data_IF_228816897919
#
_entry.id   IF_228816897919
#
_cell.length_a   1.000
_cell.length_b   1.000
_cell.length_c   1.000
_cell.angle_alpha   90.00
_cell.angle_beta   90.00
_cell.angle_gamma   90.00
#
_symmetry.space_group_name_H-M   'P 1'
#
loop_
_entity.id
_entity.type
_entity.pdbx_description
1 polymer ?
#
# COMPACT_ATOMS: atom_id res chain seq x y z
N UNK A 1 4.13 58.65 20.14
CA UNK A 1 5.26 57.69 19.91
C UNK A 1 5.19 56.49 20.44
N UNK A 2 4.65 55.57 20.02
CA UNK A 2 5.17 54.12 20.19
C UNK A 2 5.71 53.69 21.74
N UNK A 3 4.18 53.12 22.76
CA UNK A 3 4.80 52.69 23.94
C UNK A 3 3.64 51.21 23.91
N UNK A 4 3.66 50.45 22.57
CA UNK A 4 3.13 49.52 22.48
C UNK A 4 3.96 48.03 22.20
N UNK A 5 4.68 47.93 22.49
CA UNK A 5 6.03 46.94 22.04
C UNK A 5 6.68 46.45 23.89
N UNK A 6 6.56 46.66 24.78
CA UNK A 6 6.83 46.13 25.76
C UNK A 6 6.03 45.43 27.09
N UNK A 7 4.72 44.90 26.38
CA UNK A 7 4.04 44.05 27.09
C UNK A 7 4.03 42.57 26.49
N UNK A 8 4.93 42.05 25.85
CA UNK A 8 4.79 40.67 25.51
C UNK A 8 3.67 39.61 25.53
N UNK A 9 2.21 39.90 25.46
CA UNK A 9 0.98 39.61 26.01
C UNK A 9 0.72 39.42 24.50
N UNK A 10 0.99 38.59 23.37
CA UNK A 10 0.08 38.01 22.52
C UNK A 10 -1.56 37.32 22.82
N UNK A 11 -2.00 38.12 23.10
CA UNK A 11 -3.53 37.94 23.04
C UNK A 11 -3.57 37.11 21.74
N UNK A 12 -3.95 35.76 22.19
CA UNK A 12 -4.44 34.77 21.20
C UNK A 12 -5.62 34.92 20.70
N UNK A 13 -5.44 35.24 19.24
CA UNK A 13 -7.00 35.57 18.51
C UNK A 13 -7.20 34.10 17.95
N UNK A 14 -8.20 33.91 18.74
CA UNK A 14 -9.16 32.68 18.02
C UNK A 14 -9.31 32.51 16.68
N UNK A 15 -8.39 31.68 16.10
CA UNK A 15 -8.69 31.23 14.13
C UNK A 15 -10.03 30.71 14.43
N UNK A 16 -10.48 31.20 13.31
CA UNK A 16 -11.79 30.75 13.22
C UNK A 16 -11.66 29.10 12.34
N UNK A 17 -10.69 28.38 11.86
CA UNK A 17 -10.76 27.84 10.95
C UNK A 17 -11.12 26.28 11.57
N UNK A 18 -11.80 25.73 12.44
CA UNK A 18 -12.23 24.90 13.24
C UNK A 18 -14.44 24.48 12.13
N UNK A 19 -14.44 25.41 11.65
CA UNK A 19 -15.87 25.43 11.32
C UNK A 19 -16.27 24.28 10.01
N UNK A 20 -14.77 24.15 9.28
CA UNK A 20 -15.09 23.17 7.84
C UNK A 20 -14.54 21.83 8.18
N UNK A 21 -14.58 21.20 9.54
CA UNK A 21 -14.36 19.92 9.73
C UNK A 21 -15.43 19.34 10.31
N UNK A 22 -16.10 20.06 10.96
CA UNK A 22 -17.44 19.76 11.48
C UNK A 22 -18.40 19.33 11.30
N UNK A 23 -18.81 20.13 9.62
CA UNK A 23 -20.19 19.82 8.99
C UNK A 23 -20.31 18.04 8.00
N UNK A 24 -19.10 17.46 8.21
CA UNK A 24 -19.23 16.44 7.40
C UNK A 24 -19.34 15.25 9.04
N UNK A 25 -19.40 15.86 10.00
CA UNK A 25 -19.70 14.65 11.02
C UNK A 25 -21.41 14.20 11.36
N UNK A 26 -22.07 15.35 10.76
CA UNK A 26 -23.39 15.40 11.38
C UNK A 26 -24.42 15.00 10.08
N UNK A 27 -24.18 13.92 9.36
CA UNK A 27 -25.05 13.59 9.11
C UNK A 27 -25.22 12.12 8.53
N UNK A 28 -25.54 11.25 9.60
CA UNK A 28 -25.87 9.90 10.41
C UNK A 28 -27.34 9.57 9.45
N UNK A 29 -26.38 8.85 8.15
CA UNK A 29 -27.29 8.41 7.24
C UNK A 29 -27.22 6.85 7.59
N UNK A 30 -27.80 6.05 7.99
CA UNK A 30 -27.24 4.47 8.13
C UNK A 30 -26.76 4.17 9.42
N UNK A 31 -27.41 3.42 10.41
CA UNK A 31 -26.86 2.93 11.66
C UNK A 31 -26.44 1.37 11.41
N UNK A 32 -25.40 1.28 10.29
CA UNK A 32 -24.78 -0.39 10.18
C UNK A 32 -24.18 -0.40 11.53
N UNK A 33 -25.04 -1.15 12.40
CA UNK A 33 -24.23 -1.86 13.44
C UNK A 33 -23.25 -2.63 13.14
N UNK A 34 -22.05 -1.64 13.52
CA UNK A 34 -20.62 -2.89 13.55
C UNK A 34 -20.99 -4.34 14.38
N UNK A 35 -21.20 -4.99 13.96
CA UNK A 35 -20.78 -6.20 14.73
C UNK A 35 -19.70 -5.97 15.82
N UNK A 36 -19.76 -5.78 17.03
CA UNK A 36 -18.83 -6.12 18.22
C UNK A 36 -17.23 -7.02 17.83
N UNK A 37 -17.11 -7.59 17.07
CA UNK A 37 -15.99 -8.57 16.53
C UNK A 37 -15.30 -7.53 15.89
N UNK A 38 -16.07 -6.95 14.59
CA UNK A 38 -14.73 -5.90 14.04
C UNK A 38 -14.46 -4.94 14.45
N UNK A 39 -15.09 -4.05 15.94
CA UNK A 39 -14.30 -3.28 16.52
C UNK A 39 -13.30 -3.75 17.55
N UNK A 40 -13.33 -4.89 17.94
CA UNK A 40 -12.04 -5.19 18.79
C UNK A 40 -11.09 -6.17 17.64
N UNK A 41 -11.29 -6.06 16.78
CA UNK A 41 -10.04 -6.57 15.57
C UNK A 41 -9.99 -5.36 14.96
N UNK A 42 -10.39 -4.57 14.74
CA UNK A 42 -9.72 -3.22 13.58
C UNK A 42 -10.16 -1.72 14.76
N UNK A 43 -10.15 -2.01 15.82
CA UNK A 43 -10.16 -0.53 16.96
C UNK A 43 -10.98 0.43 16.15
N UNK A 44 -11.66 0.27 15.14
CA UNK A 44 -12.19 1.53 14.39
C UNK A 44 -12.40 2.96 14.99
N UNK A 45 -13.36 2.92 16.56
CA UNK A 45 -13.38 4.34 17.50
C UNK A 45 -11.99 5.03 17.55
N UNK A 46 -10.88 3.87 18.23
CA UNK A 46 -9.74 4.40 18.49
C UNK A 46 -9.29 5.21 17.53
N UNK A 47 -9.08 4.45 15.87
CA UNK A 47 -8.73 5.33 15.04
C UNK A 47 -9.26 6.83 14.61
N UNK A 48 -10.86 7.14 14.92
CA UNK A 48 -11.57 7.33 14.68
C UNK A 48 -11.95 7.47 13.13
N UNK A 49 -12.13 6.06 13.15
CA UNK A 49 -12.77 5.95 11.56
C UNK A 49 -14.14 5.09 11.51
N UNK A 50 -15.14 5.20 10.57
CA UNK A 50 -16.17 4.16 10.32
C UNK A 50 -16.13 3.54 9.25
N UNK A 51 -16.66 1.64 9.82
CA UNK A 51 -16.71 0.60 9.01
C UNK A 51 -17.04 1.06 7.34
N UNK A 52 -17.58 2.32 7.21
CA UNK A 52 -18.63 2.44 5.81
C UNK A 52 -16.80 3.57 5.11
N UNK A 53 -15.73 4.27 5.63
CA UNK A 53 -15.23 5.04 5.15
C UNK A 53 -14.15 3.92 4.88
N UNK A 54 -14.32 3.16 5.57
CA UNK A 54 -13.13 1.70 5.68
C UNK A 54 -13.15 1.04 4.37
N UNK A 55 -14.22 0.49 4.01
CA UNK A 55 -14.98 0.71 2.99
C UNK A 55 -15.05 0.56 1.59
N UNK A 56 -15.30 2.19 1.77
CA UNK A 56 -15.41 3.38 0.59
C UNK A 56 -13.65 3.26 0.34
N UNK A 57 -12.87 3.73 1.29
CA UNK A 57 -11.39 3.61 1.03
C UNK A 57 -10.82 2.38 0.36
N UNK A 58 -11.08 1.05 0.92
CA UNK A 58 -10.80 -0.16 0.53
C UNK A 58 -11.08 -0.33 -0.88
N UNK A 59 -12.44 0.10 -1.54
CA UNK A 59 -12.91 -0.20 -2.99
C UNK A 59 -12.39 1.27 -3.45
N UNK A 60 -12.01 2.30 -3.06
CA UNK A 60 -10.92 2.86 -4.04
C UNK A 60 -9.61 2.65 -4.57
N UNK A 61 -9.03 2.09 -3.15
CA UNK A 61 -7.57 1.40 -3.26
C UNK A 61 -7.72 0.49 -4.52
N UNK A 62 -8.70 -0.49 -4.25
CA UNK A 62 -9.12 -1.79 -5.29
C UNK A 62 -8.96 -1.08 -6.53
N UNK A 63 -10.00 -0.09 -7.27
CA UNK A 63 -9.95 0.62 -7.88
C UNK A 63 -8.75 0.98 -8.63
N UNK A 64 -7.93 1.80 -7.86
CA UNK A 64 -6.78 2.39 -8.24
C UNK A 64 -5.55 0.91 -8.88
N UNK A 65 -5.70 0.03 -8.45
CA UNK A 65 -4.81 -1.21 -8.55
C UNK A 65 -5.08 -2.61 -9.67
N UNK A 66 -6.64 -1.69 -9.85
CA UNK A 66 -7.13 -2.71 -10.64
C UNK A 66 -6.70 -2.58 -12.51
N UNK A 67 -6.28 -1.97 -12.80
CA UNK A 67 -5.62 -1.52 -13.57
C UNK A 67 -4.42 -2.72 -14.14
N UNK A 68 -3.77 -3.08 -12.68
CA UNK A 68 -3.01 -4.44 -12.75
C UNK A 68 -3.31 -5.58 -13.68
N UNK A 69 -4.48 -5.85 -13.27
CA UNK A 69 -5.19 -7.31 -13.11
C UNK A 69 -5.04 -7.52 -15.07
N UNK A 70 -5.45 -6.00 -15.89
CA UNK A 70 -5.24 -6.14 -17.25
C UNK A 70 -3.88 -6.78 -18.15
N UNK A 71 -2.56 -4.90 -17.49
CA UNK A 71 -1.95 -4.74 -17.73
C UNK A 71 -0.62 -6.38 -17.41
N UNK A 72 -0.83 -6.65 -16.45
CA UNK A 72 -0.29 -8.15 -16.03
C UNK A 72 -0.09 -9.06 -17.20
N UNK A 73 -1.27 -9.88 -17.83
CA UNK A 73 -1.30 -10.67 -17.90
C UNK A 73 -0.81 -9.91 -19.83
N UNK A 74 -1.05 -9.02 -20.22
CA UNK A 74 -0.52 -8.71 -21.54
C UNK A 74 0.91 -8.37 -21.48
N UNK A 75 1.54 -8.32 -20.25
CA UNK A 75 2.97 -8.42 -20.36
C UNK A 75 3.36 -9.62 -20.21
N UNK A 76 3.07 -10.92 -19.23
CA UNK A 76 3.69 -11.72 -19.41
C UNK A 76 3.40 -12.67 -19.69
N UNK A 77 2.11 -12.62 -20.60
CA UNK A 77 1.67 -13.45 -21.45
C UNK A 77 2.44 -13.60 -23.04
N UNK A 78 3.81 -12.40 -23.51
CA UNK A 78 4.26 -12.12 -24.06
C UNK A 78 5.89 -12.77 -23.89
N UNK A 79 5.67 -13.54 -22.49
CA UNK A 79 6.99 -14.23 -22.28
C UNK A 79 6.79 -15.77 -22.76
N UNK A 80 5.14 -15.85 -23.13
CA UNK A 80 4.54 -17.77 -23.50
C UNK A 80 3.91 -18.07 -22.37
N UNK A 81 3.92 -17.08 -21.22
CA UNK A 81 2.55 -17.82 -20.53
C UNK A 81 0.99 -17.82 -20.83
N UNK A 82 0.85 -18.74 -19.87
CA UNK A 82 -0.73 -18.99 -20.11
C UNK A 82 -1.53 -17.62 -19.89
N UNK A 83 -2.43 -16.57 -20.58
CA UNK A 83 -2.89 -15.19 -19.57
C UNK A 83 -3.77 -15.59 -18.74
N UNK A 84 -4.65 -16.92 -18.72
CA UNK A 84 -5.75 -16.98 -17.54
C UNK A 84 -5.05 -17.29 -16.59
N UNK A 85 -3.71 -17.99 -16.40
CA UNK A 85 -3.10 -18.49 -15.30
C UNK A 85 -2.87 -17.05 -14.65
N UNK A 86 -2.08 -16.41 -15.60
CA UNK A 86 -1.03 -15.18 -15.10
C UNK A 86 -2.47 -14.35 -14.82
N UNK A 87 -3.85 -13.91 -15.06
CA UNK A 87 -4.84 -12.95 -14.43
C UNK A 87 -5.22 -13.59 -13.30
N UNK A 88 -5.33 -14.92 -13.04
CA UNK A 88 -5.98 -15.66 -11.51
C UNK A 88 -4.61 -15.79 -10.43
N UNK A 89 -3.36 -15.73 -10.55
CA UNK A 89 -2.45 -16.04 -10.25
C UNK A 89 -2.00 -14.90 -9.14
N UNK A 90 -1.90 -13.97 -9.62
CA UNK A 90 -1.58 -12.70 -9.22
C UNK A 90 -2.78 -12.20 -8.41
N UNK A 91 -3.89 -12.11 -8.81
CA UNK A 91 -5.12 -11.83 -7.96
C UNK A 91 -5.42 -12.49 -6.67
N UNK A 92 -5.00 -13.82 -6.63
CA UNK A 92 -5.12 -14.68 -5.43
C UNK A 92 -3.80 -14.58 -4.22
N UNK A 93 -2.54 -14.05 -5.13
CA UNK A 93 -1.50 -14.09 -4.23
C UNK A 93 -1.59 -11.96 -3.72
N UNK A 94 -2.51 -11.21 -4.36
CA UNK A 94 -2.77 -10.03 -3.67
C UNK A 94 -3.86 -10.00 -2.81
N UNK A 95 -5.07 -11.02 -3.18
CA UNK A 95 -6.05 -10.60 -2.12
C UNK A 95 -5.27 -11.54 -0.82
N UNK A 96 -4.86 -13.07 -1.23
CA UNK A 96 -4.02 -13.31 0.41
C UNK A 96 -3.15 -12.52 1.17
N UNK A 97 -2.24 -11.66 -0.01
CA UNK A 97 -1.05 -10.43 0.60
C UNK A 97 -2.03 -9.85 1.55
N UNK A 98 -2.74 -9.74 1.15
CA UNK A 98 -4.17 -7.87 1.80
C UNK A 98 -4.42 -8.60 2.82
N UNK A 99 -5.04 -9.57 2.67
CA UNK A 99 -5.84 -10.11 3.85
C UNK A 99 -5.33 -10.52 4.98
N UNK A 100 -3.29 -11.35 4.45
CA UNK A 100 -2.50 -10.92 5.95
C UNK A 100 -1.98 -9.48 6.29
N UNK A 101 -2.66 -8.70 5.17
CA UNK A 101 -1.58 -7.41 5.99
C UNK A 101 -2.82 -7.13 6.61
N UNK A 102 -3.88 -6.63 6.68
CA UNK A 102 -5.29 -6.79 7.41
C UNK A 102 -5.38 -7.23 8.44
N UNK A 103 -5.15 -8.69 8.44
CA UNK A 103 -6.37 -8.76 9.66
C UNK A 103 -4.73 -9.31 11.09
N UNK A 104 -3.68 -9.62 10.12
CA UNK A 104 -2.04 -9.95 11.00
C UNK A 104 -1.30 -8.39 11.67
N UNK A 105 -1.40 -7.94 11.06
CA UNK A 105 -0.51 -6.64 11.03
C UNK A 105 -1.45 -5.38 11.26
N UNK A 106 -2.80 -5.37 11.10
CA UNK A 106 -3.96 -4.53 11.32
C UNK A 106 -3.41 -2.99 10.63
N UNK A 107 -2.98 -3.17 9.35
CA UNK A 107 -2.52 -1.89 8.10
C UNK A 107 -3.17 -2.41 7.32
N UNK A 108 -4.17 -1.18 6.72
CA UNK A 108 -5.00 -0.87 5.39
C UNK A 108 -3.95 -0.60 4.12
N UNK A 109 -3.31 -1.49 4.02
CA UNK A 109 -2.48 -1.30 3.14
C UNK A 109 -3.00 -2.77 1.81
N UNK A 110 -3.02 -2.31 0.81
CA UNK A 110 -3.03 -3.05 -0.30
C UNK A 110 -2.15 -3.45 -0.99
N UNK A 111 -2.13 -5.12 -1.45
CA UNK A 111 -1.16 -5.46 -1.84
C UNK A 111 -1.02 -5.81 -3.40
N UNK A 112 0.17 -5.33 -3.89
CA UNK A 112 -0.32 -5.85 -5.37
C UNK A 112 0.88 -5.62 -6.08
N UNK A 113 1.18 -7.06 -7.64
CA UNK A 113 2.71 -7.06 -7.87
C UNK A 113 3.35 -5.63 -8.62
N UNK A 114 4.51 -5.55 -8.52
CA UNK A 114 4.70 -4.96 -9.08
C UNK A 114 5.30 -4.55 -10.81
N UNK A 115 4.76 -4.06 -11.46
CA UNK A 115 4.95 -3.84 -12.89
C UNK A 115 5.91 -4.01 -13.60
N UNK A 116 7.07 -3.11 -12.98
CA UNK A 116 8.46 -3.27 -13.31
C UNK A 116 9.16 -4.58 -13.26
N UNK A 117 8.75 -5.25 -12.06
CA UNK A 117 9.59 -6.37 -12.11
C UNK A 117 9.42 -7.43 -13.29
N UNK A 118 8.13 -7.50 -13.44
CA UNK A 118 7.13 -8.40 -14.53
C UNK A 118 7.69 -7.81 -16.27
N UNK A 119 7.87 -6.93 -16.37
CA UNK A 119 8.46 -5.98 -17.56
C UNK A 119 10.60 -6.31 -17.78
N UNK A 120 10.89 -6.23 -16.62
CA UNK A 120 12.34 -6.96 -16.70
C UNK A 120 12.22 -8.61 -16.64
N UNK A 121 11.25 -9.18 -16.23
CA UNK A 121 11.34 -10.65 -16.35
C UNK A 121 11.15 -11.09 -17.78
N UNK A 122 9.58 -10.64 -18.05
CA UNK A 122 9.36 -10.56 -19.74
C UNK A 122 10.49 -10.21 -20.84
N UNK A 123 10.95 -9.21 -20.53
CA UNK A 123 11.80 -8.62 -21.52
C UNK A 123 13.20 -8.65 -21.14
N UNK A 124 13.90 -8.69 -19.98
CA UNK A 124 15.06 -9.26 -19.50
C UNK A 124 15.76 -10.37 -20.10
N UNK A 125 14.71 -11.45 -18.65
CA UNK A 125 15.38 -12.82 -18.72
C UNK A 125 14.73 -13.61 -19.72
N UNK A 126 13.17 -13.31 -20.26
CA UNK A 126 12.69 -14.43 -21.21
C UNK A 126 13.25 -14.22 -22.71
N UNK A 127 13.00 -12.95 -22.67
CA UNK A 127 12.92 -12.92 -24.64
C UNK A 127 14.53 -11.95 -24.52
N UNK A 128 15.18 -11.41 -23.67
CA UNK A 128 16.63 -10.78 -23.77
C UNK A 128 18.08 -11.94 -23.51
N UNK A 129 17.63 -12.85 -22.96
CA UNK A 129 18.68 -13.88 -22.68
C UNK A 129 18.23 -15.19 -22.98
N UNK A 130 16.87 -15.10 -23.86
CA UNK A 130 16.17 -16.67 -24.35
C UNK A 130 15.79 -17.41 -22.89
N UNK A 131 15.77 -17.09 -22.23
CA UNK A 131 15.32 -18.52 -21.14
C UNK A 131 13.98 -18.68 -20.97
N UNK A 132 13.80 -20.49 -21.16
CA UNK A 132 12.42 -20.82 -20.41
C UNK A 132 12.05 -19.70 -19.61
N UNK A 133 10.39 -19.49 -19.87
CA UNK A 133 9.77 -18.70 -18.30
C UNK A 133 9.33 -19.58 -17.30
N UNK A 134 9.51 -20.80 -17.29
CA UNK A 134 9.70 -21.74 -16.35
C UNK A 134 10.91 -21.63 -15.49
N UNK A 135 11.88 -22.00 -16.36
CA UNK A 135 13.42 -21.59 -15.49
C UNK A 135 12.98 -20.25 -14.56
N UNK A 136 12.92 -18.93 -15.41
CA UNK A 136 12.94 -17.65 -14.87
C UNK A 136 12.22 -17.87 -13.90
N UNK A 137 10.95 -18.46 -13.85
CA UNK A 137 9.88 -18.42 -12.36
C UNK A 137 10.66 -19.11 -11.39
N UNK A 138 11.25 -20.20 -11.63
CA UNK A 138 11.84 -20.60 -10.49
C UNK A 138 12.80 -19.47 -9.66
N UNK A 139 14.08 -19.16 -10.32
CA UNK A 139 15.02 -17.91 -9.80
C UNK A 139 13.83 -17.21 -8.79
N UNK A 140 12.98 -16.50 -9.75
CA UNK A 140 11.92 -15.37 -9.03
C UNK A 140 11.73 -15.74 -7.49
N UNK A 141 10.87 -17.47 -8.34
CA UNK A 141 10.53 -18.01 -6.66
C UNK A 141 11.80 -18.34 -5.53
N UNK A 142 12.60 -18.78 -5.98
CA UNK A 142 13.83 -18.80 -5.52
C UNK A 142 14.42 -17.47 -4.66
N UNK A 143 14.60 -16.06 -5.55
CA UNK A 143 14.85 -15.27 -4.70
C UNK A 143 13.90 -14.46 -3.62
N UNK A 144 12.38 -15.35 -3.99
CA UNK A 144 11.29 -14.44 -3.06
C UNK A 144 11.48 -15.87 -1.61
N UNK A 145 12.33 -16.56 -1.82
CA UNK A 145 12.65 -17.25 -0.66
C UNK A 145 13.59 -16.79 0.60
N UNK A 146 14.65 -16.58 -0.69
CA UNK A 146 15.41 -15.89 0.38
C UNK A 146 15.46 -14.05 0.37
N UNK A 147 14.56 -13.75 -0.15
CA UNK A 147 13.89 -12.61 0.80
C UNK A 147 13.51 -12.66 1.81
N UNK A 148 12.51 -13.82 2.00
CA UNK A 148 11.94 -13.89 3.35
C UNK A 148 12.89 -14.10 4.27
N UNK A 149 13.53 -15.69 4.01
CA UNK A 149 15.08 -15.64 4.96
C UNK A 149 15.49 -14.50 5.28
N UNK A 150 16.25 -13.60 4.55
CA UNK A 150 16.75 -12.22 4.77
C UNK A 150 15.81 -11.31 5.72
N UNK A 151 14.41 -11.39 5.38
CA UNK A 151 13.35 -10.60 6.31
C UNK A 151 13.74 -11.14 7.89
N UNK A 152 13.86 -12.56 7.73
CA UNK A 152 12.84 -13.17 9.51
C UNK A 152 14.60 -13.32 10.33
N UNK A 153 16.03 -12.62 9.47
CA UNK A 153 17.32 -12.82 9.96
C UNK A 153 17.22 -11.69 10.57
N UNK A 154 16.52 -10.33 10.12
CA UNK A 154 16.30 -8.46 10.68
C UNK A 154 17.52 -8.11 9.82
N UNK A 155 18.12 -8.84 8.92
CA UNK A 155 19.30 -8.05 8.17
C UNK A 155 18.66 -7.24 7.43
N UNK A 156 17.30 -6.96 7.00
CA UNK A 156 17.00 -6.20 6.35
C UNK A 156 16.85 -4.39 7.02
N UNK A 157 16.35 -4.55 8.26
CA UNK A 157 16.43 -2.92 9.29
C UNK A 157 17.53 -2.87 9.31
N UNK A 158 18.84 -3.68 9.28
CA UNK A 158 20.16 -2.92 8.89
C UNK A 158 20.53 -2.36 7.71
N UNK A 159 20.29 -2.74 7.21
CA UNK A 159 20.27 -2.34 5.29
C UNK A 159 19.29 -0.88 5.18
N UNK A 160 18.40 -1.38 6.00
CA UNK A 160 17.72 -0.03 5.77
C UNK A 160 18.10 1.00 6.67
N UNK A 161 18.56 0.94 7.83
CA UNK A 161 19.51 1.81 8.58
C UNK A 161 20.59 2.41 7.98
N UNK A 162 21.54 2.08 7.31
CA UNK A 162 22.69 2.01 6.58
C UNK A 162 21.98 2.73 5.27
N UNK A 163 21.00 3.20 5.12
CA UNK A 163 20.94 3.85 3.83
C UNK A 163 20.72 5.75 4.25
N UNK A 164 21.41 6.59 4.17
CA UNK A 164 21.06 7.87 4.79
C UNK A 164 19.65 9.04 4.22
N UNK A 165 18.80 9.83 5.20
CA UNK A 165 17.66 9.85 5.46
C UNK A 165 17.52 10.51 4.29
N UNK A 166 18.73 11.46 3.31
CA UNK A 166 18.37 12.00 1.91
C UNK A 166 18.01 11.43 1.15
N UNK A 167 18.62 9.43 0.89
CA UNK A 167 18.27 9.12 0.04
C UNK A 167 17.35 8.57 0.58
N UNK A 168 16.46 7.72 1.48
CA UNK A 168 15.41 7.90 1.74
C UNK A 168 14.52 8.64 0.87
N UNK A 169 14.13 9.74 1.35
CA UNK A 169 13.34 10.70 0.34
C UNK A 169 13.80 11.08 -0.67
N UNK A 170 14.37 10.76 -1.34
CA UNK A 170 14.70 11.02 -2.75
C UNK A 170 14.04 9.68 -3.64
N UNK A 171 14.48 8.45 -2.85
CA UNK A 171 13.87 7.26 -3.47
C UNK A 171 11.85 7.54 -3.24
N UNK A 172 11.56 8.15 -2.18
CA UNK A 172 9.99 8.56 -1.90
C UNK A 172 9.26 8.90 -2.79
N UNK A 173 10.23 10.40 -3.04
CA UNK A 173 9.81 10.95 -4.36
C UNK A 173 9.99 10.43 -5.40
N UNK A 174 10.47 9.50 -6.00
CA UNK A 174 10.94 9.01 -7.45
C UNK A 174 9.93 7.47 -7.52
N UNK A 175 9.45 6.94 -6.56
CA UNK A 175 7.98 6.00 -6.97
C UNK A 175 6.93 6.66 -6.78
N UNK A 176 6.66 7.99 -6.33
CA UNK A 176 5.49 8.87 -6.23
C UNK A 176 5.20 9.21 -7.59
#
# INVERSE_FOLDING_TARGET
>A
PNRALADGRWSGGTHPASGGVRLFRERGFFPFRIPIMLEKVFALHARGTTARTEILAGLTTFLTMSAILFINPDILGQAGMDRDAVFVAPCLASATGTLLMGLLANYPIGQAPGMGINAVFTFGLVKGMGLPWETALGAVFLSGLLFVLVSLLRVREWFVNAIPTSLKHAITAGVG
#
